data_IF_800665409239
#
_entry.id   IF_800665409239
#
_cell.length_a   1.000
_cell.length_b   1.000
_cell.length_c   1.000
_cell.angle_alpha   90.00
_cell.angle_beta   90.00
_cell.angle_gamma   90.00
#
_symmetry.space_group_name_H-M   'P 1'
#
loop_
_entity.id
_entity.type
_entity.pdbx_description
1 polymer ?
#
# COMPACT_ATOMS: atom_id res chain seq x y z
N UNK A 1 16.93 13.32 9.83
CA UNK A 1 17.79 12.47 9.18
C UNK A 1 17.54 10.95 10.05
N UNK A 2 17.47 10.33 9.42
CA UNK A 2 17.04 8.77 10.04
C UNK A 2 18.36 7.51 10.24
N UNK A 3 19.22 7.60 10.99
CA UNK A 3 20.53 6.50 10.94
C UNK A 3 20.28 5.27 10.45
N UNK A 4 19.19 4.61 11.17
CA UNK A 4 18.61 3.65 10.67
C UNK A 4 18.49 3.23 9.34
N UNK A 5 17.76 3.99 8.33
CA UNK A 5 17.59 3.84 6.76
C UNK A 5 18.69 3.77 6.13
N UNK A 6 19.62 4.40 6.63
CA UNK A 6 21.33 5.14 5.70
C UNK A 6 21.75 3.64 6.06
N UNK A 7 21.85 2.74 7.61
CA UNK A 7 22.76 1.81 7.85
C UNK A 7 22.18 0.18 7.23
N UNK A 8 20.75 0.23 6.68
CA UNK A 8 19.96 -0.88 6.48
C UNK A 8 20.36 -1.00 4.71
N UNK A 9 20.49 0.28 3.97
CA UNK A 9 21.04 0.75 2.83
C UNK A 9 22.71 0.04 2.71
N UNK A 10 23.63 0.51 2.87
CA UNK A 10 24.62 -0.14 3.31
C UNK A 10 24.55 -1.44 3.56
N UNK A 11 23.98 -1.78 4.06
CA UNK A 11 24.22 -3.75 4.79
C UNK A 11 23.07 -4.33 3.54
N UNK A 12 22.90 -3.61 2.33
CA UNK A 12 21.94 -3.92 1.56
C UNK A 12 20.27 -5.03 2.11
N UNK A 13 19.94 -4.76 3.64
CA UNK A 13 19.04 -5.22 4.14
C UNK A 13 17.79 -5.14 4.12
N UNK A 14 17.50 -4.65 2.19
CA UNK A 14 15.89 -4.01 1.86
C UNK A 14 15.03 -4.36 2.75
N UNK A 15 14.84 -5.31 3.04
CA UNK A 15 13.52 -5.72 3.43
C UNK A 15 13.44 -5.30 5.14
N UNK A 16 14.56 -5.07 5.65
CA UNK A 16 14.08 -4.30 6.88
C UNK A 16 13.49 -2.77 6.76
N UNK A 17 13.64 -2.13 5.74
CA UNK A 17 12.80 -0.85 5.44
C UNK A 17 11.63 -0.61 5.59
N UNK A 18 11.14 -2.13 5.74
CA UNK A 18 9.31 -2.23 6.27
C UNK A 18 9.66 -1.75 7.50
N UNK A 19 10.19 -2.47 8.58
CA UNK A 19 10.05 -1.87 9.97
C UNK A 19 9.91 -0.31 10.09
N UNK A 20 11.19 0.04 9.45
CA UNK A 20 11.93 1.53 10.12
C UNK A 20 10.57 2.28 9.12
N UNK A 21 9.88 1.95 8.15
CA UNK A 21 9.04 3.03 7.68
C UNK A 21 7.50 2.65 8.68
N UNK A 22 6.92 2.22 9.32
CA UNK A 22 6.09 1.34 10.44
C UNK A 22 6.65 2.57 11.47
N UNK A 23 8.02 2.10 11.62
CA UNK A 23 7.83 2.99 13.45
C UNK A 23 8.32 4.83 13.17
N UNK A 24 8.62 4.67 11.54
CA UNK A 24 8.90 6.41 11.50
C UNK A 24 7.66 6.93 11.11
N UNK A 25 6.47 6.60 11.91
CA UNK A 25 5.40 7.19 11.09
C UNK A 25 4.96 8.40 12.05
N UNK A 26 5.80 8.69 12.87
CA UNK A 26 5.56 9.85 13.61
C UNK A 26 6.00 10.93 13.29
N UNK A 27 7.64 10.32 12.12
CA UNK A 27 8.49 11.47 11.51
C UNK A 27 8.22 11.49 10.14
N UNK A 28 6.54 11.45 9.66
CA UNK A 28 6.15 11.56 8.49
C UNK A 28 6.37 10.13 7.21
N UNK A 29 6.80 9.19 7.75
CA UNK A 29 7.16 7.84 7.07
C UNK A 29 5.50 7.20 6.56
N UNK A 30 5.09 6.80 5.23
CA UNK A 30 3.98 6.31 5.25
C UNK A 30 4.13 5.55 3.98
N UNK A 31 3.76 4.61 3.68
CA UNK A 31 3.56 3.43 2.82
C UNK A 31 2.58 4.10 1.70
N UNK A 32 2.40 3.69 0.73
CA UNK A 32 1.89 3.73 -0.67
C UNK A 32 0.83 3.50 -0.18
N UNK A 33 0.10 2.29 0.12
CA UNK A 33 -1.12 1.78 0.11
C UNK A 33 -1.89 2.43 1.58
N UNK A 34 -1.14 3.31 2.69
CA UNK A 34 -1.56 4.10 3.60
C UNK A 34 -1.77 5.04 3.17
N UNK A 35 -1.31 5.82 2.00
CA UNK A 35 -1.57 6.84 1.46
C UNK A 35 -2.81 6.70 0.44
N UNK A 36 -2.87 6.23 -0.34
CA UNK A 36 -3.72 5.85 -1.16
C UNK A 36 -4.86 5.49 -0.43
N UNK A 37 -5.21 4.68 1.01
CA UNK A 37 -6.41 4.49 1.54
C UNK A 37 -6.80 5.95 2.05
N UNK A 38 -5.97 6.82 2.57
CA UNK A 38 -6.42 8.01 3.27
C UNK A 38 -7.22 9.27 2.14
N UNK A 39 -6.53 9.37 1.26
CA UNK A 39 -6.86 9.88 -0.26
C UNK A 39 -8.86 9.24 -0.44
N UNK A 40 -8.66 7.40 -0.38
CA UNK A 40 -9.84 7.08 -0.91
C UNK A 40 -10.88 7.50 0.21
N UNK A 41 -10.61 7.51 1.31
CA UNK A 41 -11.36 8.32 2.58
C UNK A 41 -11.79 9.44 2.01
N UNK A 42 -10.84 9.94 2.28
CA UNK A 42 -11.29 11.53 1.72
C UNK A 42 -11.70 11.81 0.54
N UNK A 43 -12.04 10.79 -0.19
CA UNK A 43 -12.91 11.00 -1.53
C UNK A 43 -11.90 11.86 -2.72
N UNK A 44 -10.50 11.56 -2.29
CA UNK A 44 -10.20 12.35 -3.24
C UNK A 44 -9.70 11.60 -4.57
N UNK A 45 -9.58 9.87 -4.55
CA UNK A 45 -9.35 9.70 -5.65
C UNK A 45 -10.85 8.22 -5.83
N UNK A 46 -11.15 7.64 -6.80
CA UNK A 46 -12.05 6.59 -6.83
C UNK A 46 -11.79 5.33 -6.25
N UNK A 47 -12.53 4.34 -6.00
CA UNK A 47 -12.20 3.11 -5.70
C UNK A 47 -11.59 2.34 -6.43
N UNK A 48 -11.88 2.81 -7.43
CA UNK A 48 -11.09 1.52 -8.91
C UNK A 48 -9.50 2.02 -9.16
N UNK A 49 -9.69 3.22 -9.00
CA UNK A 49 -8.04 3.87 -9.18
C UNK A 49 -7.21 4.01 -7.80
N UNK A 50 -8.10 3.60 -6.98
CA UNK A 50 -7.18 3.19 -5.31
C UNK A 50 -6.56 1.89 -5.95
N UNK A 51 -7.52 0.81 -6.69
CA UNK A 51 -7.40 -0.56 -6.51
C UNK A 51 -6.19 -0.49 -7.60
N UNK A 52 -6.31 -0.19 -8.91
CA UNK A 52 -6.03 0.20 -9.72
C UNK A 52 -3.83 0.04 -9.22
N UNK A 53 -3.61 1.69 -8.52
CA UNK A 53 -2.75 2.00 -8.07
C UNK A 53 -2.38 1.02 -6.55
N UNK A 54 -2.91 0.88 -5.60
CA UNK A 54 -2.47 -0.22 -4.94
C UNK A 54 -1.88 -1.33 -5.10
N UNK A 55 -0.54 -1.56 -4.32
CA UNK A 55 0.15 -2.53 -4.32
C UNK A 55 -0.65 -3.97 -3.67
N UNK A 56 -1.37 -3.92 -2.68
CA UNK A 56 -2.03 -4.73 -1.87
C UNK A 56 -3.78 -4.49 -2.31
N UNK A 57 -3.99 -5.33 -3.63
CA UNK A 57 -5.23 -5.20 -4.31
C UNK A 57 -6.28 -5.70 -3.25
N UNK A 58 -6.04 -6.95 -2.80
CA UNK A 58 -6.79 -7.25 -1.44
C UNK A 58 -7.99 -6.24 -0.82
N UNK A 59 -7.05 -5.56 -0.48
CA UNK A 59 -7.27 -4.30 0.80
C UNK A 59 -8.12 -3.04 0.17
N UNK A 60 -8.22 -2.71 -0.94
CA UNK A 60 -9.00 -2.64 -2.17
C UNK A 60 -10.06 -2.79 -2.29
N UNK A 61 -10.70 -4.22 -2.70
CA UNK A 61 -11.10 -5.12 -3.70
C UNK A 61 -12.79 -4.69 -3.07
N UNK A 62 -12.54 -4.41 -1.86
CA UNK A 62 -13.77 -4.65 -0.96
C UNK A 62 -14.89 -3.10 -1.96
N UNK A 63 -14.10 -2.32 -1.54
CA UNK A 63 -14.59 -1.13 -2.31
C UNK A 63 -14.54 -0.87 -3.48
N UNK A 64 -14.52 -1.69 -4.45
CA UNK A 64 -15.23 -2.05 -5.82
C UNK A 64 -16.57 -2.20 -6.44
N UNK A 65 -17.21 -1.57 -6.57
CA UNK A 65 -18.61 -1.83 -7.69
C UNK A 65 -19.06 -2.92 -7.61
N UNK A 66 -20.07 -3.76 -7.66
CA UNK A 66 -20.29 -5.16 -8.07
C UNK A 66 -20.17 -5.59 -9.45
N UNK A 67 -20.37 -4.48 -10.19
CA UNK A 67 -19.66 -4.89 -11.68
C UNK A 67 -18.34 -5.15 -12.18
N UNK A 68 -17.63 -4.40 -11.11
CA UNK A 68 -16.31 -4.56 -11.02
C UNK A 68 -15.54 -5.42 -10.55
N UNK A 69 -16.43 -6.23 -9.17
CA UNK A 69 -15.74 -7.13 -8.58
C UNK A 69 -15.27 -8.76 -8.87
N UNK A 70 -15.16 -8.40 -10.62
CA UNK A 70 -14.89 -9.64 -11.14
C UNK A 70 -13.27 -9.31 -11.31
N UNK A 71 -12.59 -8.27 -12.16
CA UNK A 71 -11.23 -7.40 -11.97
C UNK A 71 -10.64 -7.99 -11.41
N UNK A 72 -10.78 -8.37 -9.96
CA UNK A 72 -10.14 -9.10 -8.81
C UNK A 72 -9.21 -10.00 -9.44
N UNK A 73 -9.85 -11.25 -10.01
CA UNK A 73 -9.64 -12.76 -10.67
C UNK A 73 -8.65 -12.00 -11.88
N UNK A 74 -8.42 -11.31 -12.73
CA UNK A 74 -7.41 -10.87 -13.89
C UNK A 74 -6.34 -10.02 -13.45
N UNK A 75 -6.24 -9.01 -12.56
CA UNK A 75 -5.43 -8.40 -11.75
C UNK A 75 -4.30 -9.27 -10.89
N UNK A 76 -4.27 -10.56 -11.04
CA UNK A 76 -3.18 -11.40 -10.35
C UNK A 76 -3.68 -11.03 -8.50
N UNK A 77 -4.50 -10.41 -8.28
CA UNK A 77 -5.49 -10.59 -6.65
C UNK A 77 -5.55 -11.78 -5.84
N UNK A 78 -4.31 -12.71 -5.93
CA UNK A 78 -4.42 -13.84 -5.39
C UNK A 78 -5.75 -14.60 -4.42
N UNK A 79 -6.56 -15.38 -4.95
CA UNK A 79 -7.83 -15.58 -4.14
C UNK A 79 -7.64 -16.59 -3.11
N UNK A 80 -6.44 -16.72 -2.80
CA UNK A 80 -6.32 -17.75 -1.33
C UNK A 80 -5.05 -17.05 -0.66
N UNK A 81 -5.62 -17.19 0.45
CA UNK A 81 -5.66 -17.34 1.74
C UNK A 81 -6.38 -16.49 3.08
#
# INVERSE_FOLDING_TARGET
SNPAVGAIIREGATQKLYDVIIGGKSQGMQFMDEAIWQKLRDGYVTPMEAYMKAIDKNRFKAFLPPEDAGLGAASGGDANK
#
